data_IF_600232441209
#
_entry.id   IF_600232441209
#
_cell.length_a   1.000
_cell.length_b   1.000
_cell.length_c   1.000
_cell.angle_alpha   90.00
_cell.angle_beta   90.00
_cell.angle_gamma   90.00
#
_symmetry.space_group_name_H-M   'P 1'
#
loop_
_entity.id
_entity.type
_entity.pdbx_description
1 polymer ?
#
# COMPACT_ATOMS: atom_id res chain seq x y z
N UNK A 1 10.65 -2.20 12.81
CA UNK A 1 10.17 -1.12 12.60
C UNK A 1 9.47 -0.68 11.43
N UNK A 2 8.69 0.48 11.26
CA UNK A 2 7.73 1.15 10.32
C UNK A 2 8.66 2.53 10.25
N UNK A 3 8.35 3.45 9.19
CA UNK A 3 9.01 4.79 9.11
C UNK A 3 7.93 5.54 8.51
N UNK A 4 7.74 6.77 9.49
CA UNK A 4 7.12 7.29 8.96
C UNK A 4 7.62 8.69 8.17
N UNK A 5 7.39 9.30 6.95
CA UNK A 5 7.83 10.57 6.32
C UNK A 5 6.67 11.27 6.61
N UNK A 6 6.89 13.40 7.32
CA UNK A 6 6.45 14.00 7.87
C UNK A 6 6.94 14.86 7.03
N UNK A 7 5.60 15.46 6.35
CA UNK A 7 5.74 16.73 5.76
C UNK A 7 5.13 17.72 6.19
N UNK A 8 5.37 19.40 7.17
CA UNK A 8 4.90 20.06 7.50
C UNK A 8 4.28 19.58 9.02
N UNK A 9 3.65 20.30 9.91
CA UNK A 9 3.04 20.46 11.22
C UNK A 9 1.88 19.25 10.81
N UNK A 10 1.61 18.24 11.57
CA UNK A 10 0.37 17.44 10.84
C UNK A 10 -0.47 16.92 12.31
N UNK A 11 0.34 17.39 13.82
CA UNK A 11 -0.26 17.23 15.07
C UNK A 11 -1.78 17.86 15.11
N UNK A 12 -2.78 17.32 15.66
CA UNK A 12 -4.07 18.19 15.40
C UNK A 12 -4.85 18.65 14.32
N UNK A 13 -4.17 18.45 13.33
CA UNK A 13 -4.76 18.68 11.88
C UNK A 13 -6.33 17.46 11.80
N UNK A 14 -7.20 18.07 10.99
CA UNK A 14 -8.06 17.59 10.62
C UNK A 14 -7.89 17.44 9.08
N UNK A 15 -8.04 15.95 8.33
CA UNK A 15 -8.04 15.21 6.88
C UNK A 15 -7.05 15.73 6.78
N UNK A 16 -5.55 15.34 7.19
CA UNK A 16 -4.67 15.21 6.66
C UNK A 16 -4.12 13.88 5.71
N UNK A 17 -3.49 14.58 4.66
CA UNK A 17 -3.30 13.82 3.68
C UNK A 17 -2.10 12.56 3.95
N UNK A 18 -2.75 11.31 3.68
CA UNK A 18 -1.89 10.14 3.92
C UNK A 18 -2.05 8.99 3.24
N UNK A 19 -0.85 8.48 3.10
CA UNK A 19 -0.33 7.17 2.37
C UNK A 19 0.13 6.20 3.10
N UNK A 20 -0.39 5.26 3.67
CA UNK A 20 0.27 3.82 3.90
C UNK A 20 0.59 2.99 2.92
N UNK A 21 1.96 3.15 2.52
CA UNK A 21 2.88 2.38 1.72
C UNK A 21 3.27 0.96 2.45
N UNK A 22 2.78 -0.27 1.70
CA UNK A 22 3.27 -1.39 2.16
C UNK A 22 5.04 -1.31 1.51
N UNK A 23 5.94 -2.02 2.41
CA UNK A 23 7.27 -2.42 1.18
C UNK A 23 7.33 -2.81 0.02
N UNK A 24 7.80 -2.97 -0.82
CA UNK A 24 7.95 -3.67 -1.75
C UNK A 24 9.58 -3.26 -2.67
N UNK A 25 10.28 -4.28 -2.24
CA UNK A 25 11.92 -3.71 -2.31
C UNK A 25 12.03 -3.53 -3.79
N UNK A 26 11.62 -4.70 -4.32
CA UNK A 26 11.70 -4.85 -5.82
C UNK A 26 11.02 -3.53 -6.77
N UNK A 27 10.10 -3.01 -6.37
CA UNK A 27 9.32 -1.73 -6.82
C UNK A 27 9.95 -0.46 -6.56
N UNK A 28 10.34 -0.18 -5.28
CA UNK A 28 9.91 0.62 -4.60
C UNK A 28 11.95 0.95 -5.16
N UNK A 29 13.14 0.57 -5.13
CA UNK A 29 14.02 0.33 -5.18
C UNK A 29 14.84 0.01 -6.08
N UNK A 30 14.47 -1.43 -7.02
CA UNK A 30 15.19 -1.48 -8.03
C UNK A 30 14.15 -1.57 -9.29
N UNK A 31 12.73 -0.99 -9.19
CA UNK A 31 12.03 -0.11 -10.08
C UNK A 31 11.51 -1.22 -10.93
N UNK A 32 11.26 -2.59 -10.49
CA UNK A 32 10.38 -3.78 -11.24
C UNK A 32 9.29 -3.03 -11.84
N UNK A 33 9.00 -3.70 -13.20
CA UNK A 33 8.04 -3.27 -13.70
C UNK A 33 6.60 -4.37 -13.77
N UNK A 34 7.17 -5.77 -12.75
CA UNK A 34 5.98 -6.68 -12.46
C UNK A 34 5.13 -5.79 -11.75
N UNK A 35 5.02 -4.97 -11.01
CA UNK A 35 3.72 -4.00 -9.96
C UNK A 35 4.23 -2.67 -10.04
N UNK A 36 3.31 -1.99 -9.80
CA UNK A 36 3.29 -0.39 -9.77
C UNK A 36 3.86 0.13 -8.41
N UNK A 37 4.50 -0.41 -7.59
CA UNK A 37 4.38 0.18 -6.25
C UNK A 37 5.29 1.35 -6.14
N UNK A 38 6.34 0.55 -6.69
CA UNK A 38 7.68 2.39 -7.07
C UNK A 38 6.90 3.65 -7.59
N UNK A 39 5.94 3.37 -8.84
CA UNK A 39 5.45 4.62 -8.66
C UNK A 39 4.16 4.91 -8.44
N UNK A 40 3.76 4.27 -7.33
CA UNK A 40 2.86 4.92 -6.43
C UNK A 40 3.18 5.31 -5.27
N UNK A 41 4.88 5.00 -4.90
CA UNK A 41 5.07 5.64 -3.61
C UNK A 41 5.92 6.90 -4.59
N UNK A 42 6.67 7.14 -5.79
CA UNK A 42 6.54 8.24 -5.79
C UNK A 42 5.89 9.43 -6.55
N UNK A 43 4.44 8.69 -6.80
CA UNK A 43 3.04 9.56 -6.42
C UNK A 43 2.89 10.45 -5.25
N UNK A 44 2.69 9.31 -4.28
CA UNK A 44 2.12 9.63 -3.01
C UNK A 44 3.17 10.85 -2.55
N UNK A 45 4.57 10.42 -2.55
CA UNK A 45 5.69 11.35 -2.51
C UNK A 45 5.37 12.74 -2.65
N UNK A 46 5.07 12.85 -3.84
CA UNK A 46 4.84 14.20 -4.64
C UNK A 46 3.81 14.92 -4.25
N UNK A 47 2.67 14.34 -4.12
CA UNK A 47 1.41 14.73 -4.02
C UNK A 47 1.21 15.10 -2.85
N UNK A 48 1.92 14.29 -1.46
CA UNK A 48 2.57 15.05 -0.21
C UNK A 48 3.01 16.10 -0.21
N UNK A 49 3.98 16.60 -0.97
CA UNK A 49 4.87 17.46 -1.27
C UNK A 49 4.11 18.85 -1.56
N UNK A 50 3.45 18.27 -2.83
CA UNK A 50 2.52 19.78 -3.16
C UNK A 50 0.89 19.69 -2.53
N UNK A 51 1.35 19.50 -1.58
CA UNK A 51 -0.21 19.56 -0.60
C UNK A 51 0.54 20.64 0.74
N UNK A 52 1.87 20.63 1.10
CA UNK A 52 2.99 20.74 1.96
C UNK A 52 2.45 20.28 3.04
N UNK A 53 1.51 19.14 3.40
CA UNK A 53 1.20 18.46 5.28
C UNK A 53 0.82 17.35 4.79
N UNK A 54 1.53 16.18 5.37
CA UNK A 54 0.77 15.03 5.29
C UNK A 54 2.08 14.16 5.58
N UNK A 55 1.44 12.91 5.79
CA UNK A 55 2.71 11.55 5.98
C UNK A 55 2.28 10.25 5.20
N UNK A 56 3.95 10.26 5.07
CA UNK A 56 3.64 8.52 4.17
C UNK A 56 4.38 7.73 4.84
N UNK A 57 3.50 6.82 5.81
CA UNK A 57 3.78 5.54 6.29
C UNK A 57 4.69 4.84 5.90
N UNK A 58 5.38 4.44 5.87
CA UNK A 58 6.13 3.06 4.82
C UNK A 58 6.38 2.08 6.08
N UNK A 59 5.01 0.83 5.65
CA UNK A 59 5.37 -0.34 6.36
C UNK A 59 6.07 -1.06 6.16
N UNK A 60 6.91 -1.74 6.75
CA UNK A 60 7.91 -2.75 6.33
C UNK A 60 7.04 -4.31 6.31
N UNK A 61 6.50 -4.43 5.29
CA UNK A 61 5.71 -5.76 5.54
C UNK A 61 5.90 -6.19 3.55
N UNK A 62 7.20 -6.67 3.62
CA UNK A 62 7.58 -6.95 2.32
C UNK A 62 6.52 -8.29 1.65
N UNK A 63 5.98 -8.27 0.32
CA UNK A 63 5.37 -9.15 0.02
C UNK A 63 4.05 -9.38 0.84
N UNK A 64 3.29 -8.77 1.12
CA UNK A 64 2.29 -8.18 1.68
C UNK A 64 2.06 -9.15 3.06
N UNK A 65 3.18 -9.22 3.65
CA UNK A 65 3.84 -9.90 4.98
C UNK A 65 4.40 -11.19 4.90
N UNK A 66 4.56 -12.00 3.82
CA UNK A 66 5.08 -13.06 3.58
C UNK A 66 6.72 -12.90 3.39
N UNK A 67 6.99 -11.48 3.44
CA UNK A 67 8.48 -11.28 3.35
C UNK A 67 9.17 -11.22 1.67
N UNK A 68 10.26 -11.00 1.42
CA UNK A 68 10.99 -11.17 0.38
C UNK A 68 10.94 -12.48 -0.63
N UNK A 69 11.54 -13.44 0.55
CA UNK A 69 11.85 -14.79 0.11
C UNK A 69 10.74 -15.42 -0.80
N UNK A 70 9.49 -15.37 -0.04
CA UNK A 70 8.09 -16.47 -0.48
C UNK A 70 8.13 -15.15 -1.56
N UNK A 71 7.95 -14.09 -1.48
CA UNK A 71 7.31 -13.34 -3.08
C UNK A 71 8.05 -13.14 -4.07
N UNK A 72 9.43 -13.66 -4.02
CA UNK A 72 10.28 -14.52 -5.00
C UNK A 72 9.84 -15.71 -5.79
N UNK A 73 9.21 -16.58 -4.41
CA UNK A 73 8.86 -17.89 -4.96
C UNK A 73 7.54 -17.57 -5.77
N UNK A 74 6.92 -17.15 -4.81
CA UNK A 74 5.58 -16.48 -5.47
C UNK A 74 5.47 -16.10 -7.43
N UNK A 75 6.58 -15.43 -7.50
CA UNK A 75 6.43 -14.61 -8.65
C UNK A 75 7.38 -15.66 -9.65
N UNK A 76 8.05 -17.18 -9.14
CA UNK A 76 8.19 -17.79 -10.20
C UNK A 76 7.27 -18.88 -9.97
N UNK A 77 6.09 -19.17 -9.28
CA UNK A 77 4.62 -19.89 -9.76
C UNK A 77 4.16 -19.01 -10.54
N UNK A 78 3.93 -17.46 -10.41
CA UNK A 78 3.13 -16.53 -11.64
C UNK A 78 3.91 -16.92 -12.86
N UNK A 79 5.13 -16.75 -13.22
CA UNK A 79 5.68 -17.28 -14.51
C UNK A 79 4.97 -18.53 -14.98
N UNK A 80 4.93 -19.53 -14.01
CA UNK A 80 4.14 -21.01 -14.67
C UNK A 80 2.30 -20.47 -14.50
N UNK A 81 1.62 -19.89 -14.55
CA UNK A 81 1.15 -19.18 -15.25
C UNK A 81 -0.35 -18.77 -13.30
N UNK A 82 0.08 -19.07 -12.81
CA UNK A 82 -0.40 -18.33 -11.37
C UNK A 82 -0.49 -17.18 -11.05
N UNK A 83 -1.64 -16.34 -10.84
CA UNK A 83 -1.86 -15.22 -9.84
C UNK A 83 -1.05 -15.22 -8.83
N UNK A 84 -1.32 -14.04 -8.12
CA UNK A 84 -0.28 -13.25 -7.30
C UNK A 84 -1.16 -14.07 -5.85
N UNK A 85 -2.94 -14.40 -5.83
CA UNK A 85 -3.86 -15.14 -4.56
C UNK A 85 -3.31 -16.42 -4.64
N UNK A 86 -3.04 -17.69 -5.95
CA UNK A 86 -3.10 -18.62 -5.60
C UNK A 86 -1.45 -19.08 -5.82
N UNK A 87 -0.63 -17.97 -5.99
CA UNK A 87 0.92 -18.37 -5.84
C UNK A 87 1.16 -17.89 -4.41
N UNK A 88 0.42 -17.47 -3.76
CA UNK A 88 0.06 -17.21 -2.16
C UNK A 88 -0.33 -18.93 -1.43
N UNK A 89 -1.67 -18.77 -1.85
CA UNK A 89 -2.38 -19.81 -1.20
C UNK A 89 -1.68 -21.20 -1.60
N UNK A 90 -0.76 -21.17 -2.61
CA UNK A 90 0.78 -22.66 -3.19
C UNK A 90 1.25 -22.78 -1.99
N UNK A 91 1.97 -21.21 -1.75
CA UNK A 91 3.05 -21.41 -0.61
C UNK A 91 2.52 -21.50 0.59
N UNK A 92 1.18 -21.88 0.62
CA UNK A 92 0.92 -22.15 2.61
C UNK A 92 0.06 -20.34 3.19
N UNK A 93 0.55 -19.21 2.33
CA UNK A 93 -0.14 -18.29 2.91
C UNK A 93 -1.98 -18.10 2.66
N UNK A 94 -2.41 -16.87 3.47
CA UNK A 94 -3.20 -16.66 2.82
C UNK A 94 -3.32 -15.26 1.91
N UNK A 95 -4.07 -14.82 0.95
CA UNK A 95 -4.10 -13.77 0.06
C UNK A 95 -3.55 -12.49 0.53
N UNK A 96 -4.06 -12.09 1.55
CA UNK A 96 -3.44 -10.93 2.11
C UNK A 96 -3.26 -11.06 3.76
N UNK A 97 -2.65 -11.11 4.19
CA UNK A 97 -1.90 -11.18 5.60
C UNK A 97 -1.96 -10.21 6.10
N UNK A 98 -1.96 -8.88 5.55
CA UNK A 98 -1.25 -7.22 6.15
C UNK A 98 -2.02 -7.35 7.31
N UNK A 99 -1.64 -6.48 8.33
CA UNK A 99 -2.42 -5.44 9.74
C UNK A 99 -2.07 -3.86 9.35
N UNK A 100 -2.94 -3.60 9.25
CA UNK A 100 -3.26 -2.52 9.03
C UNK A 100 -3.53 -1.32 10.66
N UNK A 101 -3.38 -2.28 11.62
CA UNK A 101 -3.63 -2.26 12.88
C UNK A 101 -2.26 -1.29 13.88
N UNK A 102 -1.14 -1.60 13.42
CA UNK A 102 0.21 -0.96 13.53
C UNK A 102 0.15 -0.03 13.20
N UNK A 103 -0.43 0.66 11.50
CA UNK A 103 -0.35 1.82 10.70
C UNK A 103 -1.25 2.60 11.48
N UNK A 104 -2.68 2.05 11.88
CA UNK A 104 -3.40 2.90 12.80
C UNK A 104 -2.67 3.84 13.97
N UNK A 105 -2.29 2.84 14.17
CA UNK A 105 -1.44 3.38 15.98
C UNK A 105 -0.57 4.47 15.74
N UNK A 106 0.30 3.94 14.93
CA UNK A 106 1.68 5.25 14.36
C UNK A 106 1.00 6.18 14.14
N UNK A 107 0.08 6.40 13.44
CA UNK A 107 -0.84 7.51 12.85
C UNK A 107 -1.57 8.22 14.25
N UNK A 108 -2.42 7.61 14.37
CA UNK A 108 -2.73 8.35 16.17
C UNK A 108 -2.00 9.04 17.17
N UNK A 109 -0.76 8.21 17.32
CA UNK A 109 -0.05 8.66 18.28
C UNK A 109 0.91 10.13 17.24
N UNK A 110 1.40 9.74 16.07
CA UNK A 110 0.91 11.73 15.01
C UNK A 110 0.00 11.94 15.90
N UNK A 111 -0.85 12.30 16.76
CA UNK A 111 -2.19 12.71 16.62
C UNK A 111 -2.97 13.13 15.39
N UNK A 112 -2.92 12.16 14.25
CA UNK A 112 -3.84 12.25 13.43
C UNK A 112 -4.97 11.55 13.73
N UNK A 113 -6.67 12.40 13.65
CA UNK A 113 -7.85 11.81 13.76
C UNK A 113 -8.63 11.32 12.98
N UNK A 114 -8.46 12.86 11.87
CA UNK A 114 -8.92 12.26 10.81
C UNK A 114 -8.05 12.34 9.55
N UNK A 115 -8.33 11.46 8.43
CA UNK A 115 -7.24 11.37 7.17
C UNK A 115 -7.80 11.43 5.72
N UNK A 116 -7.71 12.28 4.83
CA UNK A 116 -7.64 11.87 3.29
C UNK A 116 -6.49 10.92 3.31
N UNK A 117 -6.77 9.40 2.67
CA UNK A 117 -5.59 8.21 2.42
C UNK A 117 -6.00 7.88 0.68
N UNK A 118 -4.58 8.70 0.42
CA UNK A 118 -4.12 7.94 -0.91
C UNK A 118 -3.80 6.49 -1.07
N UNK A 119 -5.16 5.68 -1.72
CA UNK A 119 -5.37 4.31 -1.76
C UNK A 119 -6.55 4.07 -2.94
N UNK A 120 -6.00 2.82 -3.66
CA UNK A 120 -7.30 2.23 -4.12
C UNK A 120 -7.57 1.13 -3.98
N UNK A 121 -7.16 0.68 -2.46
CA UNK A 121 -7.25 -0.69 -1.64
C UNK A 121 -8.27 -0.05 -0.76
N UNK A 122 -10.08 -0.70 -0.91
CA UNK A 122 -10.98 -0.41 0.27
C UNK A 122 -10.99 -0.71 1.40
N UNK A 123 -9.44 -2.17 1.86
CA UNK A 123 -9.56 -3.27 2.85
C UNK A 123 -8.60 -2.01 3.61
N UNK A 124 -7.79 -1.44 3.17
CA UNK A 124 -6.81 -0.20 3.96
C UNK A 124 -8.13 0.74 4.74
N UNK A 125 -9.05 0.96 4.05
CA UNK A 125 -10.16 2.00 4.93
C UNK A 125 -10.29 1.52 5.83
N UNK A 126 -11.12 0.19 5.52
CA UNK A 126 -11.55 -0.23 6.65
C UNK A 126 -10.59 -1.15 7.79
N UNK A 127 -9.68 -1.69 7.36
CA UNK A 127 -8.38 -1.48 8.46
C UNK A 127 -8.10 -0.30 9.12
N UNK A 128 -8.23 0.81 8.79
CA UNK A 128 -7.68 1.90 9.76
C UNK A 128 -8.92 2.08 10.37
N UNK A 129 -9.67 2.61 9.79
CA UNK A 129 -11.29 3.05 10.58
C UNK A 129 -11.84 1.79 12.07
N UNK A 130 -10.99 0.75 11.65
CA UNK A 130 -11.95 -0.75 12.76
C UNK A 130 -10.53 -0.22 13.44
N UNK A 131 -9.72 0.96 13.96
CA UNK A 131 -8.62 0.52 14.64
C UNK A 131 -8.74 2.85 15.20
N UNK A 132 -10.43 3.20 14.86
CA UNK A 132 -10.74 4.58 15.76
C UNK A 132 -9.83 5.69 14.67
N UNK A 133 -9.24 5.48 13.61
CA UNK A 133 -8.85 6.32 12.53
C UNK A 133 -9.71 7.01 11.85
N UNK A 134 -10.42 8.11 11.81
CA UNK A 134 -11.34 8.32 10.59
C UNK A 134 -10.84 8.40 9.05
N UNK A 135 -11.38 7.96 8.31
CA UNK A 135 -10.77 8.09 6.84
C UNK A 135 -12.05 9.19 6.52
N UNK A 136 -11.61 10.27 6.08
CA UNK A 136 -12.76 11.29 5.91
C UNK A 136 -13.04 11.18 4.05
N UNK A 137 -12.03 11.01 3.67
CA UNK A 137 -11.50 10.99 2.15
C UNK A 137 -11.05 9.64 1.78
N UNK A 138 -11.03 9.15 -0.01
CA UNK A 138 -10.38 8.43 -0.77
C UNK A 138 -9.73 9.78 -1.87
N UNK A 139 -8.34 9.60 -1.93
CA UNK A 139 -7.29 9.75 -2.96
C UNK A 139 -7.01 8.75 -3.85
N UNK A 140 -7.47 8.72 -4.74
CA UNK A 140 -7.05 7.57 -6.22
C UNK A 140 -6.28 7.73 -6.35
N UNK A 141 -4.75 6.37 -6.68
CA UNK A 141 -3.67 6.67 -7.28
C UNK A 141 -4.11 6.24 -8.73
N UNK A 142 -3.88 7.17 -9.53
CA UNK A 142 -3.72 6.35 -10.81
C UNK A 142 -2.47 6.28 -11.50
N UNK A 143 -2.34 5.16 -11.81
CA UNK A 143 -1.21 4.81 -12.34
C UNK A 143 -1.51 4.20 -13.74
N UNK A 144 -0.58 4.02 -14.62
CA UNK A 144 -1.28 3.32 -15.89
C UNK A 144 -0.47 2.11 -16.33
N UNK A 145 -1.23 1.39 -16.70
CA UNK A 145 -1.00 -0.98 -17.03
C UNK A 145 0.53 -0.25 -18.10
N UNK A 146 1.33 -0.75 -17.62
CA UNK A 146 2.25 -1.58 -18.92
C UNK A 146 2.15 -2.94 -18.97
N UNK A 147 2.74 -3.45 -20.34
CA UNK A 147 3.04 -4.76 -20.38
C UNK A 147 3.16 -5.71 -19.69
N UNK A 148 4.13 -5.36 -19.04
CA UNK A 148 4.51 -6.41 -17.69
C UNK A 148 4.19 -6.73 -16.06
N UNK A 149 2.84 -5.59 -16.18
CA UNK A 149 1.78 -5.21 -14.88
C UNK A 149 0.62 -5.60 -15.22
N UNK A 150 0.09 -5.89 -16.33
CA UNK A 150 -1.02 -5.47 -16.60
C UNK A 150 -2.36 -6.85 -15.74
N UNK A 151 -1.76 -7.97 -16.01
CA UNK A 151 -1.72 -9.11 -15.54
C UNK A 151 -2.30 -8.89 -13.53
N UNK A 152 -1.06 -8.48 -13.54
CA UNK A 152 -0.99 -7.85 -11.79
C UNK A 152 -2.04 -6.96 -11.65
N UNK A 153 -2.21 -6.18 -12.14
CA UNK A 153 -3.36 -5.00 -12.04
C UNK A 153 -4.94 -5.85 -11.77
N UNK A 154 -4.88 -6.40 -13.25
CA UNK A 154 -6.12 -7.32 -13.44
C UNK A 154 -6.34 -8.29 -12.15
N UNK A 155 -5.64 -8.93 -11.71
CA UNK A 155 -5.74 -9.69 -10.40
C UNK A 155 -5.77 -8.94 -8.97
N UNK A 156 -5.86 -7.76 -8.85
CA UNK A 156 -5.82 -6.79 -7.97
C UNK A 156 -7.44 -6.54 -8.07
N UNK A 157 -7.80 -5.75 -9.41
CA UNK A 157 -8.98 -5.20 -9.79
C UNK A 157 -9.89 -6.38 -9.28
N UNK A 158 -9.75 -7.70 -9.92
CA UNK A 158 -11.06 -8.61 -9.86
C UNK A 158 -10.80 -9.25 -8.31
N UNK A 159 -9.89 -9.68 -7.77
CA UNK A 159 -10.01 -10.62 -6.93
C UNK A 159 -9.04 -9.86 -5.43
N UNK A 160 -8.98 -8.86 -5.75
CA UNK A 160 -8.85 -8.51 -4.43
C UNK A 160 -9.33 -6.88 -4.05
N UNK A 161 -10.70 -6.24 -4.97
CA UNK A 161 -11.26 -5.61 -4.86
C UNK A 161 -10.62 -4.27 -5.60
N UNK A 162 -9.52 -3.84 -5.77
CA UNK A 162 -8.81 -2.58 -5.92
C UNK A 162 -10.04 -1.80 -6.91
N UNK A 163 -9.79 -0.89 -6.51
CA UNK A 163 -10.63 0.43 -7.56
C UNK A 163 -9.28 1.10 -8.21
N UNK A 164 -9.35 0.44 -9.25
CA UNK A 164 -8.55 0.77 -10.57
C UNK A 164 -9.14 1.57 -11.78
#
# INVERSE_FOLDING_TARGET
>A
HHIALIKGEVSGKEDVLVRVHSECLTGDVFKSLRCDCGEQLQYSLRRIEEEGCGVLLYMRQEGRGIGLINKLKAYALQDKGLDTVEANIHLGFPPDPRDYGIGAQILSDLGLHSIRLITNNPKKIVGLEGYGLKVSAREPVKIGANVHNRFYLETKKEKLGHLL
#
